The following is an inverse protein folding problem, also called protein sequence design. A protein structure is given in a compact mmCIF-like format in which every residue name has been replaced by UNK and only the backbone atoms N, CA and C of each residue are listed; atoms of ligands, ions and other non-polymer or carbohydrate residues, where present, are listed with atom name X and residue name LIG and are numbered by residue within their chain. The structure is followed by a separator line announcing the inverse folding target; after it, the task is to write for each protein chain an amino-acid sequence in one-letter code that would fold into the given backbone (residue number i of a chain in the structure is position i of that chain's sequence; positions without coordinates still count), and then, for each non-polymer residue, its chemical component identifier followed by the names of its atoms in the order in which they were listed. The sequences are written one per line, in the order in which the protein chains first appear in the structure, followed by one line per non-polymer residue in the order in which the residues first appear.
data_IF_233684640933
#
_entry.id   IF_233684640933
#
_cell.length_a   1.000
_cell.length_b   1.000
_cell.length_c   1.000
_cell.angle_alpha   90.00
_cell.angle_beta   90.00
_cell.angle_gamma   90.00
#
_symmetry.space_group_name_H-M   'P 1'
#
loop_
_entity.id
_entity.type
_entity.pdbx_description
1 polymer ?
#
# COMPACT_ATOMS: atom_id res chain seq x y z
N UNK A 1 -8.57 -51.13 -4.41
CA UNK A 1 -8.93 -49.69 -5.08
C UNK A 1 -9.99 -48.88 -4.23
N UNK A 2 -10.65 -49.08 -3.11
CA UNK A 2 -11.14 -48.23 -2.48
C UNK A 2 -10.99 -47.75 -1.73
N UNK A 3 -9.76 -47.52 -1.31
CA UNK A 3 -9.37 -46.94 0.18
C UNK A 3 -8.75 -45.56 -0.80
N UNK A 4 -8.49 -45.57 -1.92
CA UNK A 4 -8.17 -43.63 -2.13
C UNK A 4 -9.07 -42.93 -1.93
N UNK A 5 -10.35 -43.00 -2.51
CA UNK A 5 -12.00 -42.80 -2.93
C UNK A 5 -11.98 -41.91 -0.98
N UNK A 6 -11.47 -42.46 -0.24
CA UNK A 6 -11.60 -41.20 1.27
C UNK A 6 -10.49 -41.19 1.70
N UNK A 7 -9.44 -41.45 1.21
CA UNK A 7 -8.28 -40.92 1.61
C UNK A 7 -7.62 -39.39 1.00
N UNK A 8 -7.83 -39.30 -0.51
CA UNK A 8 -8.09 -38.04 -1.30
C UNK A 8 -8.75 -36.85 -0.72
N UNK A 9 -10.09 -37.27 -0.48
CA UNK A 9 -11.13 -36.03 0.17
C UNK A 9 -10.84 -35.63 1.85
N UNK A 10 -10.36 -36.86 2.31
CA UNK A 10 -9.39 -36.50 3.78
C UNK A 10 -8.71 -35.05 3.23
N UNK A 11 -7.29 -35.96 3.04
CA UNK A 11 -6.37 -35.05 1.93
C UNK A 11 -6.77 -33.28 1.88
N UNK A 12 -7.86 -33.44 0.73
CA UNK A 12 -8.37 -32.32 0.53
C UNK A 12 -8.95 -31.00 1.65
N UNK A 13 -9.53 -31.92 2.58
CA UNK A 13 -10.33 -31.38 3.64
C UNK A 13 -9.23 -30.21 4.83
N UNK A 14 -8.06 -31.45 4.86
CA UNK A 14 -6.93 -30.70 5.85
C UNK A 14 -6.36 -29.58 4.73
N UNK A 15 -6.30 -29.78 3.43
CA UNK A 15 -5.45 -28.97 3.07
C UNK A 15 -6.71 -27.15 3.19
N UNK A 16 -7.46 -27.16 2.52
CA UNK A 16 -9.09 -26.41 3.21
C UNK A 16 -8.56 -25.63 4.20
N UNK A 17 -8.45 -26.86 5.49
CA UNK A 17 -8.32 -26.08 6.29
C UNK A 17 -7.55 -25.60 7.00
N UNK A 18 -5.94 -25.71 6.74
CA UNK A 18 -5.01 -25.11 6.70
C UNK A 18 -5.08 -23.88 5.81
N UNK A 19 -5.30 -23.67 4.53
CA UNK A 19 -5.55 -22.45 4.17
C UNK A 19 -6.32 -21.80 4.39
N UNK A 20 -7.40 -21.67 5.07
CA UNK A 20 -8.68 -21.12 5.45
C UNK A 20 -7.39 -20.70 7.43
N UNK A 21 -6.70 -21.38 7.96
CA UNK A 21 -6.13 -20.80 8.85
C UNK A 21 -5.49 -20.12 8.44
N UNK A 22 -4.76 -19.77 7.89
CA UNK A 22 -3.39 -18.90 7.34
C UNK A 22 -4.50 -17.26 7.06
N UNK A 23 -5.20 -17.60 5.75
CA UNK A 23 -6.19 -16.82 5.92
C UNK A 23 -6.88 -15.65 6.91
N UNK A 24 -7.20 -16.27 7.96
CA UNK A 24 -8.06 -15.85 9.02
C UNK A 24 -7.11 -15.31 9.81
N UNK A 25 -5.63 -16.14 9.90
CA UNK A 25 -4.65 -15.00 10.75
C UNK A 25 -4.11 -14.03 9.95
N UNK A 26 -4.03 -13.74 8.47
CA UNK A 26 -3.45 -13.01 8.04
C UNK A 26 -4.40 -12.06 8.16
N UNK A 27 -6.14 -11.79 8.06
CA UNK A 27 -6.49 -10.89 8.29
C UNK A 27 -6.84 -10.39 10.01
N UNK A 28 -6.56 -11.30 10.41
CA UNK A 28 -6.36 -10.36 12.22
C UNK A 28 -5.30 -9.98 12.56
N UNK A 29 -3.67 -10.30 11.92
CA UNK A 29 -2.91 -8.99 11.91
C UNK A 29 -3.22 -8.14 11.51
N UNK A 30 -3.21 -7.63 10.37
CA UNK A 30 -3.66 -6.67 9.69
C UNK A 30 -4.51 -5.95 10.04
N UNK A 31 -6.09 -6.55 10.89
CA UNK A 31 -6.80 -5.50 11.65
C UNK A 31 -6.34 -5.04 13.05
N UNK A 32 -5.44 -5.93 13.75
CA UNK A 32 -4.90 -5.85 14.61
C UNK A 32 -3.93 -4.68 14.59
N UNK A 33 -3.16 -4.52 13.64
CA UNK A 33 -2.10 -3.33 13.30
C UNK A 33 -3.21 -2.05 13.28
N UNK A 34 -3.98 -1.91 12.47
CA UNK A 34 -5.21 -0.80 12.14
C UNK A 34 -5.51 -0.65 13.19
N UNK A 35 -6.23 -1.47 14.47
CA UNK A 35 -6.69 -0.80 15.49
C UNK A 35 -5.63 -0.30 16.81
N UNK A 36 -4.34 -1.05 16.39
CA UNK A 36 -3.19 0.32 17.02
C UNK A 36 -2.57 1.39 16.66
N UNK A 37 -3.08 1.51 15.22
CA UNK A 37 -2.77 2.77 14.25
C UNK A 37 -3.99 3.79 14.91
N UNK A 38 -4.74 3.27 14.64
CA UNK A 38 -6.02 4.18 15.27
C UNK A 38 -5.83 4.81 16.29
N UNK A 39 -5.54 3.69 17.73
CA UNK A 39 -5.22 3.78 18.97
C UNK A 39 -4.60 5.23 19.19
N UNK A 40 -3.02 4.81 18.64
CA UNK A 40 -1.75 6.02 18.52
C UNK A 40 -2.53 6.96 17.78
N UNK A 41 -2.99 7.21 16.73
CA UNK A 41 -3.07 8.57 15.65
C UNK A 41 -4.33 9.19 16.44
N UNK A 42 -5.57 8.38 17.44
CA UNK A 42 -6.18 9.43 18.42
C UNK A 42 -5.36 10.00 19.55
N UNK A 43 -4.17 9.51 20.08
CA UNK A 43 -3.45 10.04 21.53
C UNK A 43 -2.29 10.85 20.75
N UNK A 44 -1.98 11.28 19.66
CA UNK A 44 -0.66 11.67 19.24
C UNK A 44 -0.92 12.58 18.50
N UNK A 45 -2.25 12.83 17.20
CA UNK A 45 -2.88 13.55 16.49
C UNK A 45 -4.04 14.40 16.99
N UNK A 46 -3.26 16.05 17.74
CA UNK A 46 -4.25 16.43 18.27
C UNK A 46 -5.53 17.03 17.81
N UNK A 47 -4.99 17.11 16.42
CA UNK A 47 -6.33 17.78 15.59
C UNK A 47 -7.12 16.95 15.18
N UNK A 48 -6.91 15.76 15.11
CA UNK A 48 -7.83 14.58 14.52
C UNK A 48 -9.13 14.77 15.38
N UNK A 49 -10.10 14.66 14.45
CA UNK A 49 -11.68 14.40 14.84
C UNK A 49 -12.54 13.21 14.95
N UNK A 50 -12.25 12.38 13.59
CA UNK A 50 -12.99 11.27 13.00
C UNK A 50 -11.65 10.65 12.37
N UNK A 51 -11.91 8.87 12.38
CA UNK A 51 -11.35 8.72 11.40
C UNK A 51 -12.48 7.47 9.96
N UNK A 52 -12.24 7.63 9.30
CA UNK A 52 -12.94 7.00 8.24
C UNK A 52 -12.73 5.58 7.70
N UNK A 53 -11.06 5.92 7.78
CA UNK A 53 -10.60 4.61 6.71
C UNK A 53 -9.45 4.31 7.29
N UNK A 54 -9.04 2.73 6.85
CA UNK A 54 -7.43 2.61 7.38
C UNK A 54 -7.70 1.47 6.58
N UNK A 55 -6.02 1.39 5.63
CA UNK A 55 -5.31 0.71 4.88
C UNK A 55 -3.87 0.64 5.45
N UNK A 56 -3.71 -0.77 5.18
CA UNK A 56 -1.98 -1.46 5.97
C UNK A 56 -1.16 -1.13 4.09
N UNK A 57 0.17 -0.54 4.44
CA UNK A 57 0.91 -0.28 3.10
C UNK A 57 1.71 -1.10 3.61
N UNK A 58 2.92 -2.16 2.77
CA UNK A 58 4.00 -2.77 3.22
C UNK A 58 5.15 -1.99 2.09
N UNK A 59 5.87 -1.28 2.27
CA UNK A 59 6.71 -0.93 1.70
C UNK A 59 8.35 -1.42 2.13
N UNK A 60 9.30 -0.50 2.14
CA UNK A 60 10.41 -1.17 2.81
C UNK A 60 10.56 -0.51 4.29
N UNK A 61 9.48 -0.03 5.22
CA UNK A 61 8.93 0.16 6.12
C UNK A 61 7.02 0.25 6.03
N UNK A 62 6.72 -0.78 7.12
CA UNK A 62 5.25 -0.85 6.91
C UNK A 62 4.80 0.44 7.99
N UNK A 63 3.51 0.87 7.11
CA UNK A 63 2.65 2.25 7.95
C UNK A 63 0.96 1.43 7.69
N UNK A 64 0.83 2.18 8.77
CA UNK A 64 -1.32 2.57 8.22
C UNK A 64 -1.45 3.58 8.08
N UNK A 65 -1.86 3.54 6.97
CA UNK A 65 -2.37 4.91 6.67
C UNK A 65 -3.83 5.22 6.77
N UNK A 66 -4.27 6.23 7.77
CA UNK A 66 -5.35 6.61 8.14
C UNK A 66 -5.86 7.43 7.21
N UNK A 67 -7.52 7.35 7.32
CA UNK A 67 -8.28 8.79 6.61
C UNK A 67 -8.76 9.12 7.33
N UNK A 68 -9.15 10.49 7.71
CA UNK A 68 -9.99 11.03 8.77
C UNK A 68 -10.47 12.69 8.43
N UNK A 69 -10.83 13.58 9.56
CA UNK A 69 -11.18 14.50 9.28
C UNK A 69 -10.56 15.06 10.82
N UNK A 70 -10.20 16.96 10.85
CA UNK A 70 -10.03 17.84 11.73
C UNK A 70 -10.97 18.44 12.21
N UNK A 71 -11.56 18.92 13.17
CA UNK A 71 -12.40 19.62 13.90
C UNK A 71 -13.19 20.85 12.97
N UNK A 72 -12.45 21.09 11.77
CA UNK A 72 -12.84 21.84 10.63
C UNK A 72 -13.86 21.15 9.59
N UNK A 73 -13.71 19.98 9.31
CA UNK A 73 -13.99 18.90 8.45
C UNK A 73 -12.91 18.75 7.33
N UNK A 74 -11.50 19.35 7.74
CA UNK A 74 -10.51 19.41 6.48
C UNK A 74 -9.88 17.94 6.61
N UNK A 75 -10.02 17.00 5.16
CA UNK A 75 -9.54 16.04 5.28
C UNK A 75 -8.31 16.11 5.59
N UNK A 76 -7.98 14.92 6.65
CA UNK A 76 -5.94 14.69 6.79
C UNK A 76 -6.22 13.07 6.55
N UNK A 77 -5.10 12.60 6.13
CA UNK A 77 -4.11 11.49 5.98
C UNK A 77 -3.03 11.75 7.00
N UNK A 78 -3.04 10.75 7.71
CA UNK A 78 -1.65 9.97 8.41
C UNK A 78 -1.23 8.91 8.44
N UNK A 79 0.25 8.60 8.28
CA UNK A 79 1.03 7.68 8.02
C UNK A 79 1.21 7.02 9.36
N UNK A 80 0.63 5.73 9.66
CA UNK A 80 1.46 5.27 11.61
C UNK A 80 2.07 4.20 11.33
N UNK A 81 3.59 4.64 11.37
CA UNK A 81 4.61 3.69 11.47
C UNK A 81 4.03 2.51 11.98
N UNK A 82 4.39 1.30 11.58
CA UNK A 82 4.29 -0.07 12.33
C UNK A 82 5.49 -0.59 12.95
N UNK A 83 6.23 0.13 12.68
CA UNK A 83 7.72 0.20 13.37
C UNK A 83 8.48 1.44 14.08
N UNK A 84 9.48 1.17 15.57
CA UNK A 84 9.44 2.59 15.99
C UNK A 84 10.71 3.33 14.78
N UNK A 85 11.06 2.93 13.93
CA UNK A 85 12.03 3.06 12.84
C UNK A 85 11.43 4.25 12.46
N UNK A 86 10.23 4.25 11.92
CA UNK A 86 9.15 5.14 11.02
C UNK A 86 9.06 6.39 12.11
N UNK A 87 8.60 7.19 11.13
CA UNK A 87 7.85 8.56 11.74
C UNK A 87 6.68 8.74 11.48
N UNK A 88 5.65 9.24 12.72
CA UNK A 88 4.36 9.74 12.27
C UNK A 88 4.23 10.80 11.47
N UNK A 89 3.31 10.85 10.57
CA UNK A 89 3.42 11.85 9.58
C UNK A 89 2.25 12.44 9.44
N UNK A 90 1.86 13.72 9.24
CA UNK A 90 0.08 14.22 9.13
C UNK A 90 0.64 14.98 8.06
N UNK A 91 -0.81 14.84 7.18
CA UNK A 91 -0.72 16.09 6.10
C UNK A 91 -2.20 16.09 5.90
N UNK A 92 -3.06 16.98 5.50
CA UNK A 92 -4.04 17.86 5.01
C UNK A 92 -3.73 17.01 3.76
N UNK A 93 -5.54 16.44 2.78
CA UNK A 93 -5.45 15.87 1.73
C UNK A 93 -4.83 17.00 0.48
N UNK A 94 -5.47 18.14 0.98
CA UNK A 94 -5.70 18.91 0.19
C UNK A 94 -3.91 19.58 -0.25
N UNK A 95 -2.66 19.04 0.62
CA UNK A 95 -1.05 19.47 0.28
C UNK A 95 -0.81 18.70 -0.50
N UNK A 96 -1.58 17.70 -0.93
CA UNK A 96 -0.84 16.90 -1.93
C UNK A 96 -1.78 16.94 -3.06
N UNK A 97 -0.79 15.25 -4.19
CA UNK A 97 -1.97 15.37 -5.37
C UNK A 97 -3.40 14.31 -4.97
N UNK A 98 -4.39 14.65 -5.68
CA UNK A 98 -5.33 13.43 -5.38
C UNK A 98 -4.86 12.45 -6.01
N UNK A 99 -6.39 10.95 -5.85
CA UNK A 99 -5.58 9.89 -6.57
C UNK A 99 -6.17 9.84 -8.04
N UNK A 100 -7.06 11.15 -8.25
CA UNK A 100 -7.80 11.31 -9.28
C UNK A 100 -6.79 12.23 -10.59
N UNK A 101 -6.17 13.15 -9.54
CA UNK A 101 -5.17 13.92 -10.35
C UNK A 101 -3.43 12.65 -10.66
N UNK A 102 -3.46 11.94 -10.01
CA UNK A 102 -2.18 10.74 -10.08
C UNK A 102 -2.71 9.95 -11.03
N UNK A 103 -3.78 9.44 -10.97
CA UNK A 103 -4.48 9.09 -12.23
C UNK A 103 -4.42 9.34 -13.69
N UNK A 104 -4.74 10.56 -13.47
CA UNK A 104 -4.96 11.12 -15.02
C UNK A 104 -3.37 11.42 -15.71
N UNK A 105 -2.42 12.32 -14.83
CA UNK A 105 -0.83 11.94 -14.84
C UNK A 105 -0.27 10.64 -15.11
N UNK A 106 -0.80 9.54 -14.90
CA UNK A 106 -0.19 8.34 -15.80
C UNK A 106 -0.16 7.73 -16.45
N UNK A 107 -2.31 7.89 -16.31
CA UNK A 107 -2.31 7.69 -18.07
C UNK A 107 -2.19 8.31 -19.59
N UNK A 108 -1.67 9.97 -19.10
CA UNK A 108 -0.89 10.97 -19.96
C UNK A 108 0.14 10.68 -20.14
N UNK A 109 0.64 10.04 -19.11
CA UNK A 109 2.83 9.99 -19.34
C UNK A 109 3.39 8.84 -19.37
N UNK A 110 2.84 7.81 -18.95
CA UNK A 110 3.09 6.66 -18.63
C UNK A 110 2.13 5.66 -19.94
N UNK A 111 1.46 5.71 -20.36
CA UNK A 111 0.60 5.30 -21.15
C UNK A 111 0.34 3.90 -20.72
N UNK A 112 -0.77 3.31 -19.74
CA UNK A 112 -0.74 2.08 -19.72
C UNK A 112 -1.66 1.04 -20.34
N UNK A 113 -1.12 -0.15 -20.38
CA UNK A 113 -2.18 -1.23 -21.10
C UNK A 113 -2.89 -1.19 -20.16
N UNK A 114 -2.91 -1.17 -18.83
CA UNK A 114 -4.23 -1.61 -17.74
C UNK A 114 -3.30 -0.83 -16.00
N UNK A 115 -3.89 0.19 -15.74
CA UNK A 115 -3.78 0.95 -14.46
C UNK A 115 -4.60 -0.38 -13.54
N UNK A 116 -3.68 -0.97 -12.51
CA UNK A 116 -4.41 -2.11 -11.83
C UNK A 116 -4.33 -1.90 -10.13
N UNK A 117 -3.74 -0.12 -9.89
CA UNK A 117 -3.82 0.37 -8.22
C UNK A 117 -3.09 1.29 -8.30
N UNK A 118 -3.61 2.49 -7.26
CA UNK A 118 -3.45 3.18 -6.97
C UNK A 118 -3.10 3.42 -5.77
N UNK A 119 -1.82 3.80 -4.73
CA UNK A 119 -2.42 3.45 -3.39
C UNK A 119 -1.17 4.32 -2.66
N UNK A 120 -1.69 5.40 -1.37
CA UNK A 120 -0.72 5.24 -0.46
C UNK A 120 0.50 4.65 -0.23
N UNK A 121 1.40 5.11 0.39
CA UNK A 121 2.45 4.40 1.03
C UNK A 121 3.49 5.67 1.57
N UNK A 122 4.39 5.49 1.95
CA UNK A 122 5.70 5.89 2.06
C UNK A 122 7.20 5.28 1.98
N UNK A 123 8.12 5.98 1.77
CA UNK A 123 9.48 5.21 1.27
C UNK A 123 10.14 6.33 2.26
N UNK A 124 11.61 5.83 2.39
CA UNK A 124 12.81 6.31 2.91
C UNK A 124 13.91 6.76 1.50
N UNK A 125 13.92 8.23 1.45
CA UNK A 125 14.24 8.67 0.56
C UNK A 125 15.47 9.63 0.87
N UNK A 126 16.72 9.09 0.46
CA UNK A 126 17.60 10.09 0.74
C UNK A 126 17.66 11.27 0.03
N UNK A 127 17.62 12.44 0.50
CA UNK A 127 18.08 13.38 -0.70
C UNK A 127 19.32 13.76 -0.76
N UNK A 128 19.56 14.11 -2.41
CA UNK A 128 21.05 13.94 -2.77
C UNK A 128 21.70 15.36 -2.37
N UNK A 129 20.96 16.39 -2.24
CA UNK A 129 21.17 17.42 -2.30
C UNK A 129 21.48 17.84 -0.77
N UNK A 130 21.51 17.27 0.52
CA UNK A 130 21.24 17.66 1.80
C UNK A 130 21.90 16.56 2.65
N UNK A 131 21.89 15.30 1.82
CA UNK A 131 22.66 14.25 2.38
C UNK A 131 21.82 13.45 3.42
N UNK A 132 20.34 13.93 3.85
CA UNK A 132 19.54 13.82 4.58
C UNK A 132 18.78 12.64 4.13
N UNK A 133 17.76 11.74 4.94
CA UNK A 133 17.70 10.71 4.86
C UNK A 133 16.02 10.99 5.65
N UNK A 134 15.36 11.46 4.69
CA UNK A 134 14.15 11.21 5.37
C UNK A 134 12.22 10.06 4.82
N UNK A 135 11.55 10.22 5.65
CA UNK A 135 10.17 9.53 5.44
C UNK A 135 9.70 10.62 4.66
N UNK A 136 8.93 9.89 3.13
CA UNK A 136 8.50 11.12 2.27
C UNK A 136 7.44 10.15 2.10
N UNK A 137 6.19 11.09 2.37
CA UNK A 137 4.60 10.44 1.82
C UNK A 137 4.81 10.23 0.54
N UNK A 138 4.36 9.33 -0.38
CA UNK A 138 4.56 8.94 -1.85
C UNK A 138 3.07 8.09 -2.23
N UNK A 139 2.43 8.37 -3.30
CA UNK A 139 1.78 7.18 -4.29
C UNK A 139 2.79 6.29 -4.74
N UNK A 140 2.12 5.02 -4.39
CA UNK A 140 2.88 4.12 -5.39
C UNK A 140 1.46 3.67 -6.38
N UNK A 141 1.79 3.42 -7.34
CA UNK A 141 0.74 2.90 -8.96
C UNK A 141 1.30 1.94 -9.44
N UNK A 142 0.50 1.00 -9.35
CA UNK A 142 1.05 -0.40 -10.33
C UNK A 142 -0.13 -0.45 -11.46
N UNK A 143 0.92 -0.73 -12.55
CA UNK A 143 0.14 -0.76 -13.73
C UNK A 143 0.92 -1.70 -14.25
N UNK A 144 0.36 -2.38 -15.81
CA UNK A 144 0.48 -3.02 -17.00
C UNK A 144 1.33 -2.31 -18.08
N UNK A 145 2.73 -2.04 -17.59
CA UNK A 145 3.66 -1.70 -19.66
C UNK A 145 3.12 -1.94 -20.67
N UNK A 146 3.48 -1.17 -21.84
CA UNK A 146 3.22 -1.71 -23.06
C UNK A 146 3.95 -3.25 -23.56
N UNK A 147 4.86 -3.16 -22.30
CA UNK A 147 5.63 -4.41 -22.50
C UNK A 147 5.17 -5.45 -21.99
N UNK A 148 3.26 -5.44 -21.78
CA UNK A 148 2.85 -6.29 -21.22
C UNK A 148 3.87 -6.63 -19.84
N UNK A 149 4.32 -6.09 -18.70
CA UNK A 149 5.54 -6.05 -17.63
C UNK A 149 4.51 -5.52 -16.87
N UNK A 150 4.16 -6.22 -15.70
CA UNK A 150 3.60 -5.61 -13.93
C UNK A 150 4.94 -3.99 -13.65
N UNK A 151 4.37 -2.88 -13.75
CA UNK A 151 5.72 -1.70 -13.25
C UNK A 151 4.64 -1.16 -12.00
N UNK A 152 5.66 -1.05 -11.67
CA UNK A 152 5.47 -0.22 -10.26
C UNK A 152 6.30 1.28 -10.43
N UNK A 153 5.69 2.37 -10.23
CA UNK A 153 5.65 3.84 -10.87
C UNK A 153 5.64 4.65 -8.76
N UNK A 154 6.61 5.06 -8.50
CA UNK A 154 6.18 5.94 -7.35
C UNK A 154 6.45 7.61 -7.65
N UNK A 155 5.46 8.41 -6.94
CA UNK A 155 6.16 9.69 -6.89
C UNK A 155 6.00 10.28 -5.90
N UNK A 156 6.30 11.14 -5.21
CA UNK A 156 5.70 11.89 -3.86
C UNK A 156 4.42 12.47 -3.95
N UNK A 157 3.79 12.35 -2.66
CA UNK A 157 2.40 12.75 -2.31
C UNK A 157 2.25 13.97 -2.66
N UNK A 158 3.28 15.00 -2.40
CA UNK A 158 2.81 16.33 -2.62
C UNK A 158 2.93 17.14 -3.60
N UNK A 159 3.93 16.88 -4.07
CA UNK A 159 3.89 17.59 -5.80
C UNK A 159 4.17 16.65 -6.89
N UNK A 160 3.99 15.29 -6.55
CA UNK A 160 3.78 14.74 -8.36
C UNK A 160 5.32 14.08 -8.65
N UNK A 161 6.00 14.64 -7.84
CA UNK A 161 8.06 14.19 -8.62
C UNK A 161 8.09 12.97 -8.67
N UNK A 162 8.56 12.59 -9.50
CA UNK A 162 9.44 11.01 -9.81
C UNK A 162 10.14 10.69 -8.88
N UNK A 163 10.01 9.51 -7.74
CA UNK A 163 10.83 8.67 -6.69
C UNK A 163 11.71 7.70 -8.16
N UNK A 164 10.86 6.68 -8.23
CA UNK A 164 11.24 5.55 -8.59
C UNK A 164 10.31 4.77 -9.79
N UNK A 165 11.11 4.06 -10.41
CA UNK A 165 9.34 3.25 -11.21
C UNK A 165 10.82 1.79 -11.21
N UNK A 166 10.50 0.21 -11.56
CA UNK A 166 10.98 -0.68 -12.17
C UNK A 166 9.73 -1.78 -12.20
N UNK A 167 10.14 -2.46 -13.19
CA UNK A 167 9.05 -3.29 -13.98
C UNK A 167 9.99 -4.77 -13.63
N UNK A 168 8.77 -5.59 -13.29
CA UNK A 168 8.94 -7.14 -13.18
C UNK A 168 8.98 -8.06 -14.67
N UNK A 169 10.84 -8.77 -14.54
CA UNK A 169 10.96 -9.21 -15.93
C UNK A 169 9.88 -10.33 -16.16
N UNK A 170 9.59 -10.37 -17.52
CA UNK A 170 8.60 -11.37 -17.71
C UNK A 170 9.47 -12.77 -18.10
N UNK A 171 8.75 -13.71 -17.15
CA UNK A 171 8.95 -15.28 -17.46
C UNK A 171 9.05 -15.55 -18.56
N UNK A 172 10.25 -16.43 -19.16
CA UNK A 172 10.29 -16.70 -20.36
C UNK A 172 9.16 -17.49 -20.69
N UNK A 173 8.94 -18.38 -19.70
CA UNK A 173 7.96 -19.46 -19.91
C UNK A 173 6.32 -18.81 -20.76
N UNK A 174 6.37 -18.13 -21.00
CA UNK A 174 5.06 -17.46 -21.27
C UNK A 174 5.16 -17.10 -23.16
N UNK A 175 6.30 -17.24 -23.62
CA UNK A 175 6.94 -17.36 -25.15
C UNK A 175 6.84 -18.29 -25.89
N UNK A 176 6.11 -19.24 -25.39
CA UNK A 176 6.15 -20.27 -26.23
C UNK A 176 4.93 -21.18 -26.64
N UNK A 177 4.07 -19.99 -26.24
CA UNK A 177 2.36 -20.68 -26.77
C UNK A 177 1.74 -19.59 -27.85
#
# INVERSE_FOLDING_TARGET
MKKWLYIIPLILIIIIWQASQIYLGSMSYQKKEENKAIAFAKENVKELSSITDAKYYHGRLAYTILYGTNEKDEELIIWVPNSKKGRLIVKKASEGWSKEKVKKYIIANQNPLKLIDIRLGAEVIKDNRTNKTETTPLWEITYIDQEKRYTYYFMKFTDGSFVKRYSLKKDRFEEEN
#
